data_IF_360715810814
#
_entry.id   IF_360715810814
#
_cell.length_a   1.000
_cell.length_b   1.000
_cell.length_c   1.000
_cell.angle_alpha   90.00
_cell.angle_beta   90.00
_cell.angle_gamma   90.00
#
_symmetry.space_group_name_H-M   'P 1'
#
loop_
_entity.id
_entity.type
_entity.pdbx_description
1 polymer ?
2 non-polymer ?
3 non-polymer ?
4 non-polymer ?
5 water ?
#
# COMPACT_ATOMS: atom_id res chain seq x y z
N UNK A 24 -6.23 -7.50 -18.18
CA UNK A 24 -5.30 -8.64 -17.90
C UNK A 24 -5.33 -8.95 -16.39
N UNK A 25 -4.25 -9.52 -15.84
CA UNK A 25 -4.27 -10.06 -14.46
C UNK A 25 -3.26 -9.38 -13.53
N UNK A 26 -2.80 -8.16 -13.83
CA UNK A 26 -1.96 -7.34 -12.92
C UNK A 26 -2.47 -5.91 -12.81
N UNK A 27 -2.60 -5.45 -11.57
CA UNK A 27 -2.77 -4.01 -11.26
C UNK A 27 -1.45 -3.57 -10.66
N UNK A 28 -0.95 -2.42 -11.08
CA UNK A 28 0.32 -1.99 -10.49
C UNK A 28 0.52 -0.49 -10.62
N UNK A 29 1.56 -0.04 -9.94
CA UNK A 29 2.03 1.35 -10.00
C UNK A 29 3.01 1.58 -11.14
N UNK A 30 3.42 0.52 -11.82
CA UNK A 30 4.60 0.48 -12.72
C UNK A 30 5.84 0.42 -11.84
N UNK A 31 6.94 -0.13 -12.41
CA UNK A 31 8.18 -0.27 -11.66
C UNK A 31 9.16 0.90 -11.76
N UNK A 32 8.74 2.07 -12.24
CA UNK A 32 9.65 3.23 -12.40
C UNK A 32 9.82 3.89 -11.02
N UNK A 33 10.44 5.08 -10.98
CA UNK A 33 10.75 5.81 -9.72
C UNK A 33 10.04 7.17 -9.67
N UNK A 34 9.09 7.44 -10.57
CA UNK A 34 8.32 8.72 -10.63
C UNK A 34 7.38 8.78 -9.42
N UNK A 35 7.48 9.83 -8.56
CA UNK A 35 6.73 9.87 -7.31
C UNK A 35 5.23 9.80 -7.54
N UNK A 36 4.56 9.03 -6.69
CA UNK A 36 3.13 8.71 -6.87
C UNK A 36 2.36 8.70 -5.56
N UNK A 37 2.97 9.04 -4.44
CA UNK A 37 2.37 8.72 -3.12
C UNK A 37 2.75 9.77 -2.09
N UNK A 38 1.93 9.87 -1.05
CA UNK A 38 2.12 10.77 0.11
C UNK A 38 2.58 9.96 1.32
N UNK A 39 3.76 10.29 1.86
CA UNK A 39 4.15 9.90 3.24
C UNK A 39 3.88 11.08 4.18
N UNK A 40 4.42 12.23 3.83
CA UNK A 40 4.26 13.50 4.59
C UNK A 40 3.47 14.52 3.76
N UNK A 41 3.93 14.79 2.54
CA UNK A 41 3.26 15.69 1.59
C UNK A 41 3.04 14.93 0.28
N UNK A 42 2.14 15.44 -0.54
CA UNK A 42 1.64 14.81 -1.79
C UNK A 42 2.80 14.61 -2.77
N UNK A 43 2.93 13.39 -3.28
CA UNK A 43 3.93 12.96 -4.28
C UNK A 43 5.34 13.19 -3.73
N UNK A 44 5.55 12.90 -2.45
CA UNK A 44 6.91 12.96 -1.85
C UNK A 44 7.60 11.60 -1.94
N UNK A 45 6.90 10.57 -2.43
CA UNK A 45 7.39 9.19 -2.31
C UNK A 45 6.94 8.34 -3.51
N UNK A 46 7.62 7.22 -3.73
CA UNK A 46 7.27 6.22 -4.75
C UNK A 46 6.83 4.98 -3.99
N UNK A 47 5.56 4.65 -4.10
CA UNK A 47 5.05 3.32 -3.70
C UNK A 47 5.20 2.39 -4.90
N UNK A 48 5.91 1.31 -4.74
CA UNK A 48 5.98 0.29 -5.80
C UNK A 48 5.06 -0.85 -5.36
N UNK A 49 3.94 -1.03 -6.04
CA UNK A 49 2.94 -2.04 -5.64
C UNK A 49 2.49 -2.77 -6.87
N UNK A 50 2.54 -4.10 -6.81
CA UNK A 50 2.03 -4.97 -7.85
C UNK A 50 1.08 -5.98 -7.23
N UNK A 51 -0.11 -6.08 -7.81
CA UNK A 51 -1.12 -7.07 -7.41
C UNK A 51 -1.39 -7.98 -8.61
N UNK A 52 -1.05 -9.25 -8.47
CA UNK A 52 -1.24 -10.23 -9.55
C UNK A 52 -2.33 -11.20 -9.12
N UNK A 53 -3.34 -11.32 -9.94
CA UNK A 53 -4.48 -12.21 -9.67
C UNK A 53 -4.08 -13.65 -9.95
N UNK A 54 -4.16 -14.49 -8.92
CA UNK A 54 -3.93 -15.95 -8.97
C UNK A 54 -5.23 -16.63 -8.46
N UNK A 55 -6.29 -16.65 -9.27
CA UNK A 55 -7.56 -17.25 -8.85
C UNK A 55 -8.14 -16.57 -7.63
N UNK A 56 -8.34 -17.36 -6.58
CA UNK A 56 -8.95 -16.98 -5.29
C UNK A 56 -8.08 -15.95 -4.57
N UNK A 57 -6.79 -15.87 -4.89
CA UNK A 57 -5.84 -15.01 -4.15
C UNK A 57 -5.21 -13.99 -5.10
N UNK A 58 -4.82 -12.87 -4.54
CA UNK A 58 -3.87 -11.94 -5.15
C UNK A 58 -2.49 -12.21 -4.52
N UNK A 59 -1.48 -12.25 -5.37
CA UNK A 59 -0.06 -12.23 -4.96
C UNK A 59 0.42 -10.78 -5.06
N UNK A 60 0.77 -10.22 -3.92
CA UNK A 60 1.17 -8.83 -3.82
C UNK A 60 2.64 -8.66 -3.54
N UNK A 61 3.18 -7.53 -3.99
CA UNK A 61 4.59 -7.19 -3.79
C UNK A 61 4.65 -5.68 -3.59
N UNK A 62 5.24 -5.25 -2.49
CA UNK A 62 5.20 -3.80 -2.14
C UNK A 62 6.57 -3.33 -1.62
N UNK A 63 6.88 -2.08 -1.93
CA UNK A 63 8.01 -1.34 -1.36
C UNK A 63 7.69 0.16 -1.40
N UNK A 64 8.44 0.94 -0.64
CA UNK A 64 8.16 2.40 -0.49
C UNK A 64 9.49 3.12 -0.35
N UNK A 65 9.61 4.22 -1.07
CA UNK A 65 10.81 5.08 -1.13
C UNK A 65 10.40 6.54 -0.96
N UNK A 66 11.01 7.26 -0.04
CA UNK A 66 10.81 8.73 0.08
C UNK A 66 11.76 9.43 -0.88
N UNK A 67 11.20 10.25 -1.76
CA UNK A 67 12.01 10.96 -2.79
C UNK A 67 12.31 12.40 -2.32
N UNK A 68 11.36 13.05 -1.66
CA UNK A 68 11.50 14.42 -1.11
C UNK A 68 10.86 14.52 0.29
N UNK A 69 11.02 15.66 0.95
CA UNK A 69 10.33 15.95 2.22
C UNK A 69 10.99 15.27 3.39
N UNK A 70 10.28 15.29 4.51
CA UNK A 70 10.82 14.87 5.82
C UNK A 70 11.42 13.47 5.70
N UNK A 71 10.70 12.53 5.09
CA UNK A 71 11.11 11.11 5.12
C UNK A 71 12.31 10.89 4.19
N UNK A 72 12.68 11.84 3.34
CA UNK A 72 13.88 11.72 2.49
C UNK A 72 15.16 11.97 3.32
N UNK A 73 15.07 12.70 4.43
CA UNK A 73 16.22 12.93 5.34
C UNK A 73 15.62 13.07 6.73
N UNK A 74 15.44 11.94 7.39
CA UNK A 74 14.69 11.89 8.67
C UNK A 74 15.44 12.66 9.75
N UNK A 75 14.70 13.10 10.76
CA UNK A 75 15.30 13.71 11.96
C UNK A 75 14.93 12.85 13.16
N UNK A 76 15.47 13.20 14.33
CA UNK A 76 15.14 12.53 15.61
C UNK A 76 13.65 12.63 15.92
N UNK A 77 12.94 13.67 15.46
CA UNK A 77 11.50 13.86 15.78
C UNK A 77 10.57 13.35 14.66
N UNK A 78 11.07 12.93 13.50
CA UNK A 78 10.18 12.41 12.43
C UNK A 78 9.33 11.28 12.99
N UNK A 79 8.01 11.29 12.75
CA UNK A 79 7.12 10.26 13.34
C UNK A 79 7.47 8.90 12.73
N UNK A 80 7.68 7.93 13.60
CA UNK A 80 8.13 6.58 13.20
C UNK A 80 6.92 5.66 12.94
N UNK A 81 5.98 6.20 12.17
CA UNK A 81 4.68 5.59 11.84
C UNK A 81 4.15 6.26 10.58
N UNK A 82 4.00 5.49 9.50
CA UNK A 82 3.58 6.03 8.20
C UNK A 82 2.51 5.10 7.62
N UNK A 83 1.31 5.60 7.43
CA UNK A 83 0.22 4.80 6.87
C UNK A 83 -0.07 5.22 5.44
N UNK A 84 0.06 4.29 4.51
CA UNK A 84 -0.28 4.46 3.09
C UNK A 84 -1.63 3.81 2.88
N UNK A 85 -2.64 4.60 2.54
CA UNK A 85 -4.02 4.11 2.41
C UNK A 85 -4.41 4.02 0.94
N UNK A 86 -4.84 2.84 0.49
CA UNK A 86 -5.51 2.65 -0.81
C UNK A 86 -6.98 2.36 -0.51
N UNK A 87 -7.84 3.30 -0.85
CA UNK A 87 -9.29 3.17 -0.62
C UNK A 87 -9.93 2.91 -1.99
N UNK A 88 -10.85 1.97 -2.05
CA UNK A 88 -11.50 1.62 -3.33
C UNK A 88 -13.01 1.71 -3.21
N UNK A 89 -13.60 2.06 -4.35
CA UNK A 89 -15.07 2.06 -4.46
C UNK A 89 -15.57 0.65 -4.77
N UNK A 90 -16.89 0.55 -4.97
CA UNK A 90 -17.59 -0.75 -5.17
C UNK A 90 -17.13 -1.42 -6.48
N UNK A 91 -16.51 -0.68 -7.40
CA UNK A 91 -15.98 -1.23 -8.66
C UNK A 91 -14.50 -1.60 -8.53
N UNK A 92 -13.92 -1.46 -7.34
CA UNK A 92 -12.50 -1.74 -7.15
C UNK A 92 -11.60 -0.63 -7.68
N UNK A 93 -12.15 0.56 -7.88
CA UNK A 93 -11.40 1.71 -8.44
C UNK A 93 -10.96 2.63 -7.31
N UNK A 94 -9.71 3.05 -7.38
CA UNK A 94 -9.07 3.84 -6.32
C UNK A 94 -9.82 5.16 -6.14
N UNK A 95 -10.09 5.52 -4.90
CA UNK A 95 -10.66 6.84 -4.58
C UNK A 95 -9.57 7.90 -4.54
N UNK A 96 -9.89 9.13 -4.97
CA UNK A 96 -8.88 10.19 -4.99
C UNK A 96 -8.35 10.63 -3.61
N UNK A 97 -9.03 10.28 -2.53
CA UNK A 97 -8.57 10.61 -1.16
C UNK A 97 -7.48 9.63 -0.71
N UNK A 98 -7.17 8.62 -1.51
CA UNK A 98 -6.09 7.64 -1.22
C UNK A 98 -4.72 8.35 -1.17
N UNK A 99 -3.78 7.74 -0.46
CA UNK A 99 -2.39 8.25 -0.40
C UNK A 99 -1.73 8.18 -1.79
N UNK A 100 -2.07 7.13 -2.54
CA UNK A 100 -1.53 6.84 -3.89
C UNK A 100 -2.33 7.65 -4.91
N UNK A 101 -1.63 8.31 -5.83
CA UNK A 101 -2.23 9.08 -6.94
C UNK A 101 -2.87 8.12 -7.96
N UNK A 102 -4.14 8.39 -8.31
CA UNK A 102 -4.98 7.68 -9.30
C UNK A 102 -4.23 7.53 -10.64
N UNK A 103 -3.55 8.59 -11.06
CA UNK A 103 -2.93 8.70 -12.39
C UNK A 103 -1.81 7.67 -12.52
N UNK A 104 -1.35 7.11 -11.40
CA UNK A 104 -0.16 6.24 -11.31
C UNK A 104 -0.55 4.80 -10.98
N UNK A 105 -1.81 4.41 -11.20
CA UNK A 105 -2.33 3.10 -10.76
C UNK A 105 -3.28 2.54 -11.81
N UNK A 106 -2.98 1.40 -12.38
CA UNK A 106 -3.92 0.79 -13.34
C UNK A 106 -3.44 -0.60 -13.74
N UNK A 107 -4.21 -1.21 -14.61
CA UNK A 107 -3.84 -2.51 -15.20
C UNK A 107 -2.54 -2.33 -15.95
N UNK A 108 -1.68 -3.34 -15.91
CA UNK A 108 -0.37 -3.35 -16.63
C UNK A 108 -0.58 -3.45 -18.15
N UNK A 109 0.31 -2.78 -18.90
CA UNK A 109 0.63 -3.04 -20.33
C UNK A 109 2.12 -2.73 -20.54
N UNK A 110 2.90 -3.70 -21.03
CA UNK A 110 4.39 -3.65 -21.12
C UNK A 110 4.95 -3.30 -19.72
N UNK A 111 5.77 -2.25 -19.58
CA UNK A 111 6.27 -1.75 -18.27
C UNK A 111 5.45 -0.54 -17.82
N UNK A 112 4.30 -0.28 -18.45
CA UNK A 112 3.45 0.92 -18.19
C UNK A 112 2.06 0.50 -17.72
N UNK A 113 1.06 1.38 -17.89
CA UNK A 113 -0.35 1.08 -17.49
C UNK A 113 -1.23 1.36 -18.71
N UNK A 114 -2.44 0.78 -18.75
CA UNK A 114 -3.42 0.97 -19.87
C UNK A 114 -3.84 2.45 -19.91
N UNK A 115 -4.43 2.88 -21.04
CA UNK A 115 -4.82 4.28 -21.33
C UNK A 115 -6.17 4.62 -20.67
N UNK A 116 -7.17 3.72 -20.75
CA UNK A 116 -8.50 3.93 -20.11
C UNK A 116 -8.35 3.88 -18.58
N UNK A 117 -8.93 4.86 -17.87
CA UNK A 117 -8.60 5.13 -16.43
C UNK A 117 -9.52 4.36 -15.47
N UNK A 118 -10.72 3.97 -15.90
CA UNK A 118 -11.79 3.52 -14.96
C UNK A 118 -12.23 2.09 -15.26
N UNK A 119 -11.31 1.14 -15.09
CA UNK A 119 -11.52 -0.30 -15.33
C UNK A 119 -11.90 -1.00 -14.02
N UNK A 120 -13.05 -1.69 -14.00
CA UNK A 120 -13.52 -2.54 -12.87
C UNK A 120 -12.35 -3.41 -12.40
N UNK A 121 -12.21 -3.56 -11.10
CA UNK A 121 -11.13 -4.36 -10.50
C UNK A 121 -11.66 -5.13 -9.28
N UNK A 122 -12.95 -5.46 -9.25
CA UNK A 122 -13.51 -6.21 -8.10
C UNK A 122 -12.74 -7.52 -7.87
N UNK A 123 -12.30 -8.28 -8.90
CA UNK A 123 -11.56 -9.51 -8.65
C UNK A 123 -10.22 -9.33 -7.94
N UNK A 124 -9.73 -8.11 -7.82
CA UNK A 124 -8.49 -7.78 -7.06
C UNK A 124 -8.81 -7.33 -5.65
N UNK A 125 -10.08 -7.13 -5.31
CA UNK A 125 -10.41 -6.53 -4.01
C UNK A 125 -10.35 -7.58 -2.92
N UNK A 126 -9.98 -7.18 -1.69
CA UNK A 126 -9.94 -8.14 -0.59
C UNK A 126 -11.36 -8.60 -0.23
N UNK A 127 -11.48 -9.89 -0.01
CA UNK A 127 -12.76 -10.57 0.26
C UNK A 127 -13.43 -10.00 1.52
N UNK A 128 -14.68 -9.59 1.41
CA UNK A 128 -15.36 -8.91 2.55
C UNK A 128 -15.83 -9.91 3.61
N UNK A 129 -15.90 -11.19 3.30
CA UNK A 129 -16.23 -12.22 4.31
C UNK A 129 -14.97 -12.55 5.13
N UNK A 130 -13.85 -12.73 4.45
CA UNK A 130 -12.56 -12.98 5.12
C UNK A 130 -12.17 -11.75 5.93
N UNK A 131 -12.38 -10.58 5.33
CA UNK A 131 -11.87 -9.32 5.87
C UNK A 131 -13.01 -8.32 5.95
N UNK A 132 -13.92 -8.49 6.94
CA UNK A 132 -15.09 -7.62 7.04
C UNK A 132 -14.69 -6.23 7.53
N UNK A 133 -15.47 -5.26 7.10
CA UNK A 133 -15.37 -3.89 7.61
C UNK A 133 -15.61 -3.93 9.11
N UNK A 134 -14.97 -3.03 9.87
CA UNK A 134 -15.20 -2.95 11.32
C UNK A 134 -16.67 -2.69 11.70
N UNK A 135 -17.14 -3.20 12.83
CA UNK A 135 -18.36 -2.77 13.56
C UNK A 135 -17.91 -2.15 14.90
N UNK A 136 -18.26 -0.89 15.15
CA UNK A 136 -17.64 0.00 16.15
C UNK A 136 -17.74 -0.56 17.57
N UNK A 137 -18.74 -1.41 17.86
CA UNK A 137 -18.98 -1.98 19.22
C UNK A 137 -17.75 -2.77 19.68
N UNK A 138 -17.55 -3.97 19.11
CA UNK A 138 -16.43 -4.88 19.48
C UNK A 138 -15.12 -4.09 19.47
N UNK A 139 -14.99 -3.13 18.55
CA UNK A 139 -13.80 -2.25 18.36
C UNK A 139 -12.54 -3.12 18.41
N UNK A 140 -12.64 -4.31 17.80
CA UNK A 140 -11.59 -5.37 17.84
C UNK A 140 -11.93 -6.47 16.85
N UNK A 141 -11.49 -6.31 15.59
CA UNK A 141 -11.84 -7.22 14.47
C UNK A 141 -10.93 -8.47 14.50
N UNK A 142 -11.20 -9.35 13.58
CA UNK A 142 -10.41 -10.56 13.35
C UNK A 142 -8.95 -10.19 13.04
N UNK A 143 -7.99 -10.85 13.70
CA UNK A 143 -6.57 -10.59 13.41
C UNK A 143 -6.18 -11.00 12.00
N UNK A 144 -6.94 -11.88 11.36
CA UNK A 144 -6.62 -12.34 10.01
C UNK A 144 -6.73 -11.20 9.00
N UNK A 145 -7.37 -10.10 9.35
CA UNK A 145 -7.45 -8.91 8.49
C UNK A 145 -6.11 -8.20 8.32
N UNK A 146 -5.09 -8.61 9.08
CA UNK A 146 -3.76 -8.01 8.99
C UNK A 146 -2.70 -9.05 8.69
N UNK A 147 -1.62 -8.58 8.11
CA UNK A 147 -0.33 -9.24 7.95
C UNK A 147 0.69 -8.35 8.65
N UNK A 148 1.52 -8.92 9.52
CA UNK A 148 2.57 -8.13 10.20
C UNK A 148 3.90 -8.86 10.00
N UNK A 149 4.91 -8.12 9.55
CA UNK A 149 6.26 -8.68 9.42
C UNK A 149 7.24 -7.52 9.48
N UNK A 150 8.48 -7.76 9.07
CA UNK A 150 9.50 -6.70 8.99
C UNK A 150 9.99 -6.62 7.57
N UNK A 151 10.29 -5.38 7.18
CA UNK A 151 11.15 -5.05 6.04
C UNK A 151 12.34 -4.26 6.59
N UNK A 152 13.29 -3.91 5.74
CA UNK A 152 14.59 -3.39 6.23
C UNK A 152 14.94 -2.09 5.52
N UNK A 153 15.19 -1.08 6.34
CA UNK A 153 15.50 0.26 5.85
C UNK A 153 16.89 0.27 5.22
N UNK A 154 16.99 0.78 4.01
CA UNK A 154 18.26 0.81 3.30
C UNK A 154 18.71 -0.57 2.89
N UNK A 155 17.87 -1.58 3.03
CA UNK A 155 18.28 -2.97 2.82
C UNK A 155 19.48 -3.29 3.73
N UNK A 156 19.44 -2.77 4.96
CA UNK A 156 20.45 -3.10 5.99
C UNK A 156 19.79 -3.98 7.05
N UNK A 157 20.45 -5.09 7.35
CA UNK A 157 19.82 -6.18 8.12
C UNK A 157 19.60 -5.78 9.59
N UNK A 158 20.28 -4.74 10.06
CA UNK A 158 20.11 -4.23 11.44
C UNK A 158 19.09 -3.10 11.54
N UNK A 159 18.34 -2.84 10.49
CA UNK A 159 17.38 -1.70 10.47
C UNK A 159 15.98 -2.17 10.13
N UNK A 160 15.33 -2.91 11.04
CA UNK A 160 13.97 -3.34 10.82
C UNK A 160 13.00 -2.16 10.82
N UNK A 161 11.98 -2.34 9.99
CA UNK A 161 10.76 -1.51 9.94
C UNK A 161 9.60 -2.49 9.93
N UNK A 162 8.68 -2.34 10.86
CA UNK A 162 7.53 -3.24 10.91
C UNK A 162 6.56 -2.85 9.80
N UNK A 163 6.15 -3.80 8.98
CA UNK A 163 5.11 -3.57 7.98
C UNK A 163 3.84 -4.25 8.49
N UNK A 164 2.77 -3.46 8.49
CA UNK A 164 1.41 -3.97 8.79
C UNK A 164 0.53 -3.72 7.58
N UNK A 165 0.05 -4.79 6.97
CA UNK A 165 -0.91 -4.69 5.84
C UNK A 165 -2.27 -5.02 6.38
N UNK A 166 -3.24 -4.14 6.13
CA UNK A 166 -4.61 -4.35 6.63
C UNK A 166 -5.59 -4.32 5.48
N UNK A 167 -6.58 -5.22 5.54
CA UNK A 167 -7.58 -5.38 4.48
C UNK A 167 -8.95 -4.95 4.98
N UNK A 168 -9.54 -3.97 4.30
CA UNK A 168 -10.94 -3.55 4.50
C UNK A 168 -11.18 -2.96 5.91
N UNK A 169 -10.16 -2.42 6.55
CA UNK A 169 -10.29 -1.85 7.90
C UNK A 169 -10.53 -0.35 7.89
N UNK A 170 -10.48 0.31 6.75
CA UNK A 170 -10.79 1.76 6.67
C UNK A 170 -12.28 1.97 6.49
N UNK A 171 -12.77 3.11 6.97
CA UNK A 171 -14.13 3.59 6.66
C UNK A 171 -14.09 4.96 5.95
N UNK A 172 -12.89 5.55 5.76
CA UNK A 172 -12.65 6.91 5.17
C UNK A 172 -13.51 7.00 3.88
N UNK A 173 -14.33 8.05 3.74
CA UNK A 173 -14.88 8.50 2.43
C UNK A 173 -15.79 7.46 1.76
N UNK A 174 -16.50 6.63 2.53
CA UNK A 174 -17.48 5.68 1.99
C UNK A 174 -16.82 4.56 1.19
N UNK A 175 -15.57 4.22 1.49
CA UNK A 175 -14.88 3.18 0.69
C UNK A 175 -15.61 1.82 0.83
N UNK A 176 -15.63 1.05 -0.26
CA UNK A 176 -16.14 -0.33 -0.26
C UNK A 176 -15.06 -1.31 0.22
N UNK A 177 -13.81 -1.03 -0.15
CA UNK A 177 -12.66 -1.90 0.16
C UNK A 177 -11.49 -1.02 0.51
N UNK A 178 -10.48 -1.58 1.17
CA UNK A 178 -9.25 -0.83 1.43
C UNK A 178 -8.08 -1.80 1.57
N UNK A 179 -6.91 -1.31 1.21
CA UNK A 179 -5.64 -1.97 1.55
C UNK A 179 -4.75 -0.89 2.10
N UNK A 180 -4.25 -1.06 3.31
CA UNK A 180 -3.34 -0.07 3.89
C UNK A 180 -2.02 -0.74 4.22
N UNK A 181 -0.96 0.02 4.07
CA UNK A 181 0.42 -0.39 4.39
C UNK A 181 0.92 0.58 5.45
N UNK A 182 1.15 0.09 6.66
CA UNK A 182 1.69 0.90 7.74
C UNK A 182 3.11 0.46 8.02
N UNK A 183 4.00 1.43 8.13
CA UNK A 183 5.41 1.20 8.45
C UNK A 183 5.65 1.84 9.80
N UNK A 184 6.05 1.06 10.77
CA UNK A 184 6.32 1.60 12.12
C UNK A 184 7.71 1.12 12.51
N UNK A 185 8.39 1.92 13.31
CA UNK A 185 9.73 1.52 13.78
C UNK A 185 10.04 2.20 15.08
N UNK A 186 11.12 1.73 15.70
CA UNK A 186 11.54 2.22 17.03
C UNK A 186 12.97 2.76 17.00
N UNK A 187 13.84 2.20 16.17
CA UNK A 187 15.26 2.63 16.10
C UNK A 187 15.34 4.04 15.49
N UNK A 188 16.43 4.72 15.80
CA UNK A 188 16.65 6.11 15.35
C UNK A 188 17.27 6.03 13.96
N UNK A 189 16.50 6.31 12.91
CA UNK A 189 17.02 6.34 11.53
C UNK A 189 17.22 7.79 11.05
N UNK A 190 17.49 8.71 11.97
CA UNK A 190 17.78 10.11 11.61
C UNK A 190 18.95 10.15 10.62
N UNK A 191 18.89 11.11 9.70
CA UNK A 191 19.87 11.39 8.65
C UNK A 191 19.76 10.40 7.50
N UNK A 192 18.87 9.43 7.57
CA UNK A 192 18.70 8.45 6.48
C UNK A 192 17.45 8.78 5.65
N UNK A 193 17.47 8.30 4.44
CA UNK A 193 16.33 8.30 3.52
C UNK A 193 15.44 7.10 3.81
N UNK A 194 14.15 7.31 3.94
CA UNK A 194 13.26 6.15 4.06
C UNK A 194 13.24 5.40 2.73
N UNK A 195 13.64 4.13 2.78
CA UNK A 195 13.59 3.24 1.62
C UNK A 195 13.63 1.85 2.22
N UNK A 196 12.74 0.97 1.79
CA UNK A 196 12.67 -0.37 2.38
C UNK A 196 12.77 -1.47 1.32
N UNK A 197 13.18 -2.63 1.79
CA UNK A 197 13.14 -3.85 0.99
C UNK A 197 11.72 -4.20 0.59
N UNK A 198 11.65 -5.05 -0.42
CA UNK A 198 10.35 -5.52 -0.96
C UNK A 198 9.75 -6.59 -0.06
N UNK A 199 8.42 -6.60 -0.05
CA UNK A 199 7.64 -7.55 0.77
C UNK A 199 6.58 -8.22 -0.08
N UNK A 200 6.55 -9.55 0.01
CA UNK A 200 5.62 -10.43 -0.71
C UNK A 200 4.48 -10.79 0.25
N UNK A 201 3.26 -10.83 -0.25
CA UNK A 201 2.10 -11.22 0.58
C UNK A 201 1.01 -11.73 -0.36
N UNK A 202 -0.06 -12.25 0.24
CA UNK A 202 -1.25 -12.64 -0.53
C UNK A 202 -2.48 -12.32 0.29
N UNK A 203 -3.61 -12.33 -0.37
CA UNK A 203 -4.91 -12.20 0.31
C UNK A 203 -5.98 -12.82 -0.55
N UNK A 204 -7.08 -13.14 0.11
CA UNK A 204 -8.28 -13.72 -0.51
C UNK A 204 -9.05 -12.62 -1.23
N UNK A 205 -9.52 -12.91 -2.44
CA UNK A 205 -10.23 -11.90 -3.24
C UNK A 205 -11.74 -12.06 -3.14
N UNK A 206 -12.40 -10.95 -3.42
CA UNK A 206 -13.86 -10.85 -3.51
C UNK A 206 -14.37 -11.75 -4.63
N UNK A 207 -13.68 -11.86 -5.75
CA UNK A 207 -14.27 -12.67 -6.87
C UNK A 207 -13.19 -13.49 -7.56
N UNK A 208 -13.60 -14.37 -8.50
CA UNK A 208 -12.73 -15.33 -9.21
C UNK A 208 -13.54 -16.01 -10.33
X LIG B 1 8.37 -8.33 20.79
X LIG B 1 9.67 -8.29 20.04
X LIG B 1 9.64 -9.41 19.03
X LIG B 1 8.60 -9.17 17.94
X LIG B 1 8.84 -7.79 17.34
X LIG B 1 8.77 -6.72 18.44
X LIG B 1 9.09 -5.34 17.94
X LIG B 1 9.07 -4.37 19.13
X LIG B 1 9.13 -2.92 18.74
X LIG B 1 8.21 -7.59 14.99
X LIG B 1 7.11 -7.28 14.01
X LIG B 1 7.90 -7.48 16.28
X LIG B 1 8.03 -9.33 21.23
X LIG B 1 7.72 -7.38 20.92
X LIG B 1 10.74 -8.42 20.93
X LIG B 1 8.69 -10.17 16.94
X LIG B 1 9.80 -7.01 19.41
X LIG B 1 10.37 -5.35 17.29
X LIG B 1 7.89 -4.59 19.88
X LIG B 1 10.06 -2.70 17.70
X LIG B 1 9.32 -7.94 14.61
X LIG C 1 10.52 -8.44 21.16
X LIG C 1 9.47 -8.28 20.11
X LIG C 1 9.55 -9.40 19.08
X LIG C 1 8.57 -9.16 17.94
X LIG C 1 8.84 -7.79 17.33
X LIG C 1 8.77 -6.74 18.43
X LIG C 1 9.11 -5.37 17.92
X LIG C 1 9.12 -4.42 19.12
X LIG C 1 9.28 -3.01 18.67
X LIG C 1 8.22 -7.59 14.99
X LIG C 1 7.12 -7.28 14.02
X LIG C 1 7.90 -7.46 16.27
X LIG C 1 10.22 -8.95 22.26
X LIG C 1 11.66 -8.08 20.87
X LIG C 1 8.19 -8.24 20.75
X LIG C 1 8.69 -10.17 16.94
X LIG C 1 9.69 -7.04 19.47
X LIG C 1 10.39 -5.38 17.27
X LIG C 1 7.89 -4.56 19.85
X LIG C 1 9.20 -2.20 19.84
X LIG C 1 9.31 -7.94 14.62
X LIG D 1 -7.65 -11.65 19.97
X LIG D 1 -6.26 -11.79 20.09
X LIG D 1 -8.14 -10.61 19.02
X LIG D 1 -8.93 -11.08 17.94
X LIG E 1 -0.56 2.36 12.86
X LIG E 1 0.45 2.08 13.77
X LIG E 1 -1.05 3.76 12.87
X LIG E 1 -0.88 4.52 11.68
X LIG F 1 -0.23 8.59 3.58
X LIG F 1 -0.90 9.57 2.85
X LIG F 1 0.88 9.08 4.42
X LIG F 1 0.52 9.61 5.68
#
# INVERSE_FOLDING_TARGET
MRGSHHHHHHGSGDLVAWNKKDDRRTLWTTPDTSPNCKMSTEKDSKLTLTLTKCGSQVLGNVSLLAVTGEYHQMTATTKKDVKISLLFDENGILLPSSSLSKDYWNYRSDDSIVSQKYNNAVPFMPNLTAYPKPSAQNAKNYSRTKIISNVYLGALTYQPVIITIAFNQETENGCAYSITFTFTWQKDYSAQQFDVTSFTFSYLTQENKDKD
SIA C1 C2 C3 C4 C5 C6 C7 C8 C9 C10 C11 N5 O1A O1B O2 O4 O6 O7 O8 O9 O10
SLB C1 C2 C3 C4 C5 C6 C7 C8 C9 C10 C11 N5 O1A O1B O2 O4 O6 O7 O8 O9 O10
EDO C1 O1 C2 O2
EDO C1 O1 C2 O2
EDO C1 O1 C2 O2
#
